data_IF_061694580853
#
_entry.id   IF_061694580853
#
_cell.length_a   1.000
_cell.length_b   1.000
_cell.length_c   1.000
_cell.angle_alpha   90.00
_cell.angle_beta   90.00
_cell.angle_gamma   90.00
#
_symmetry.space_group_name_H-M   'P 1'
#
loop_
_entity.id
_entity.type
_entity.pdbx_description
1 polymer ?
#
# COMPACT_ATOMS: atom_id res chain seq x y z
N UNK A 1 -1.98 2.78 -35.20
CA UNK A 1 -1.21 2.17 -34.07
C UNK A 1 -0.70 3.21 -33.02
N UNK A 2 -1.21 3.76 -32.18
CA UNK A 2 -0.90 4.33 -31.25
C UNK A 2 -0.24 3.55 -30.10
N UNK A 3 0.59 3.52 -29.73
CA UNK A 3 1.17 3.44 -28.38
C UNK A 3 1.02 3.69 -27.50
N UNK A 4 -0.51 3.59 -26.44
CA UNK A 4 -0.18 3.95 -25.27
C UNK A 4 0.80 3.14 -23.97
N UNK A 5 1.84 3.86 -24.34
CA UNK A 5 3.23 3.58 -23.00
C UNK A 5 2.17 3.75 -21.68
N UNK A 6 2.06 3.14 -20.63
CA UNK A 6 2.01 3.27 -19.43
C UNK A 6 2.78 4.20 -18.69
N UNK A 7 2.84 5.11 -17.81
CA UNK A 7 3.84 5.86 -17.42
C UNK A 7 4.58 4.81 -16.48
N UNK A 8 5.89 5.18 -17.33
CA UNK A 8 7.19 4.75 -17.02
C UNK A 8 7.15 4.40 -15.70
N UNK A 9 7.23 2.98 -14.32
CA UNK A 9 7.71 3.05 -13.02
C UNK A 9 9.16 3.79 -13.47
N UNK A 10 9.55 4.56 -12.44
CA UNK A 10 10.86 4.94 -12.47
C UNK A 10 11.11 4.34 -10.82
N UNK A 11 12.11 2.73 -11.26
CA UNK A 11 12.35 2.40 -10.08
C UNK A 11 13.71 3.56 -8.74
N UNK A 12 13.46 3.75 -7.48
CA UNK A 12 14.12 4.32 -6.78
C UNK A 12 15.46 3.89 -6.73
N UNK A 13 16.59 4.71 -7.11
CA UNK A 13 17.86 4.57 -7.20
C UNK A 13 18.19 3.60 -8.21
N UNK A 14 18.23 3.41 -9.68
CA UNK A 14 19.13 2.78 -10.15
C UNK A 14 20.11 1.98 -10.03
N UNK A 15 20.91 1.32 -8.27
CA UNK A 15 21.49 0.36 -8.37
C UNK A 15 21.23 -0.51 -7.36
N UNK A 16 21.20 -1.83 -8.34
CA UNK A 16 20.54 -2.94 -7.06
C UNK A 16 21.32 -3.39 -5.73
N UNK A 17 22.78 -2.95 -5.70
CA UNK A 17 23.82 -2.78 -4.70
C UNK A 17 23.38 -2.25 -3.04
N UNK A 18 22.06 -1.23 -3.40
CA UNK A 18 22.28 -0.25 -2.52
C UNK A 18 20.84 -0.26 -1.63
N UNK A 19 20.07 -1.28 -2.34
CA UNK A 19 18.51 -1.65 -2.02
C UNK A 19 18.49 -2.01 -0.35
N UNK A 20 19.73 -2.83 0.35
CA UNK A 20 19.27 -3.19 1.93
C UNK A 20 19.99 -2.23 2.58
N UNK A 21 20.35 -1.19 2.28
CA UNK A 21 20.91 -0.30 3.23
C UNK A 21 19.80 1.56 3.58
N UNK A 22 19.42 0.86 1.83
CA UNK A 22 18.00 2.36 1.99
C UNK A 22 16.82 1.90 2.06
N UNK A 23 16.60 0.62 2.26
CA UNK A 23 15.25 -0.30 3.00
C UNK A 23 15.69 -0.08 4.32
N UNK A 24 16.65 -0.13 5.16
CA UNK A 24 16.76 0.14 6.52
C UNK A 24 16.69 1.80 6.97
N UNK A 25 16.90 2.37 5.62
CA UNK A 25 17.11 4.04 6.27
C UNK A 25 15.74 4.09 6.34
N UNK A 26 14.93 3.94 5.01
CA UNK A 26 13.38 4.31 5.24
C UNK A 26 12.67 3.25 6.26
N UNK A 27 12.91 2.36 6.60
CA UNK A 27 12.35 1.61 7.58
C UNK A 27 12.59 2.16 8.66
N UNK A 28 13.51 3.34 9.31
CA UNK A 28 14.21 3.38 10.13
C UNK A 28 13.76 5.34 10.17
N UNK A 29 13.70 5.93 9.45
CA UNK A 29 13.05 6.95 8.98
C UNK A 29 11.36 7.50 8.96
N UNK A 30 10.92 6.48 8.54
CA UNK A 30 9.46 6.56 8.52
C UNK A 30 8.63 5.55 9.49
N UNK A 31 9.80 5.37 10.94
CA UNK A 31 9.44 4.25 11.68
C UNK A 31 8.15 3.05 11.55
N UNK A 32 8.66 2.20 10.21
CA UNK A 32 8.46 1.31 9.85
C UNK A 32 7.43 0.21 10.44
N UNK A 33 8.21 -0.17 11.25
CA UNK A 33 7.82 -1.60 12.46
C UNK A 33 6.91 -0.84 13.67
N UNK A 34 6.44 0.49 13.57
CA UNK A 34 5.51 0.59 14.26
C UNK A 34 3.77 0.59 13.41
N UNK A 35 4.20 1.22 12.40
CA UNK A 35 2.88 1.12 11.17
C UNK A 35 2.34 0.08 10.63
N UNK A 36 3.47 -0.78 10.21
CA UNK A 36 3.18 -2.24 10.09
C UNK A 36 3.06 -2.93 10.78
N UNK A 37 3.27 -2.96 11.82
CA UNK A 37 2.77 -3.81 13.06
C UNK A 37 1.26 -3.20 13.67
N UNK A 38 0.84 -1.69 13.38
CA UNK A 38 -0.70 -1.11 13.26
C UNK A 38 -1.60 -1.89 12.21
N UNK A 39 -1.18 -2.34 10.84
CA UNK A 39 -1.34 -3.08 9.76
C UNK A 39 -1.73 -4.72 10.14
N UNK A 40 -0.88 -5.08 10.37
CA UNK A 40 -1.01 -6.68 10.76
C UNK A 40 -2.21 -7.03 11.86
N UNK A 41 -2.11 -5.51 13.12
CA UNK A 41 -3.31 -5.48 13.84
C UNK A 41 -4.87 -5.43 13.34
N UNK A 42 -4.78 -4.49 12.54
CA UNK A 42 -5.93 -3.99 11.69
C UNK A 42 -6.66 -5.05 10.42
N UNK A 43 -5.18 -5.60 9.61
CA UNK A 43 -5.84 -6.35 8.92
C UNK A 43 -6.40 -8.16 9.85
N UNK A 44 -6.01 -8.43 11.45
CA UNK A 44 -6.53 -9.51 11.92
C UNK A 44 -7.78 -9.16 12.86
N UNK A 45 -8.02 -7.64 12.78
CA UNK A 45 -9.05 -7.79 13.89
C UNK A 45 -10.65 -8.09 12.99
N UNK A 46 -10.53 -8.63 11.69
CA UNK A 46 -11.93 -8.92 11.20
C UNK A 46 -11.82 -10.03 10.82
N UNK A 47 -11.31 -11.32 11.12
CA UNK A 47 -10.90 -12.99 11.57
C UNK A 47 -11.12 -13.10 9.71
N UNK A 48 -10.58 -12.36 9.04
CA UNK A 48 -10.07 -12.16 7.34
C UNK A 48 -9.04 -13.36 6.84
N UNK A 49 -8.96 -14.30 5.93
CA UNK A 49 -8.48 -15.46 5.54
C UNK A 49 -7.51 -15.02 4.46
N UNK A 50 -8.31 -14.69 3.56
CA UNK A 50 -7.97 -13.51 2.37
C UNK A 50 -7.66 -12.42 1.89
N UNK A 51 -6.32 -12.04 1.92
CA UNK A 51 -5.32 -10.95 1.78
C UNK A 51 -4.87 -10.67 0.83
N UNK A 52 -4.47 -9.22 -0.02
CA UNK A 52 -4.11 -8.90 -0.96
C UNK A 52 -3.77 -7.76 -0.76
N UNK A 53 -2.61 -7.71 -0.86
CA UNK A 53 -1.52 -6.33 -0.88
C UNK A 53 -0.97 -5.80 -2.06
N UNK A 54 -1.23 -4.80 -2.21
CA UNK A 54 -0.73 -3.48 -3.48
C UNK A 54 -0.04 -3.20 -3.23
N UNK A 55 0.94 -3.55 -4.13
CA UNK A 55 2.44 -2.65 -3.85
C UNK A 55 3.49 -3.06 -2.98
N UNK A 56 3.29 -4.84 -2.64
CA UNK A 56 4.01 -5.50 -1.91
C UNK A 56 5.70 -5.26 -1.33
N UNK A 57 5.87 -4.59 -2.26
CA UNK A 57 7.33 -4.36 -2.18
C UNK A 57 8.10 -6.04 -1.79
N UNK A 58 8.94 -5.47 -1.10
CA UNK A 58 10.16 -6.82 -0.57
C UNK A 58 9.25 -7.63 0.13
N UNK A 59 8.19 -7.14 0.89
CA UNK A 59 7.16 -8.74 1.36
C UNK A 59 7.46 -8.38 3.17
N UNK A 60 7.81 -7.44 3.44
CA UNK A 60 7.84 -7.48 5.11
C UNK A 60 6.86 -7.15 6.02
N UNK A 61 5.14 -7.10 5.10
CA UNK A 61 4.15 -7.00 5.51
C UNK A 61 3.80 -8.54 5.99
N UNK A 62 3.94 -9.64 4.64
CA UNK A 62 3.73 -10.77 4.76
C UNK A 62 4.83 -11.65 5.48
N UNK A 63 5.49 -10.99 5.90
CA UNK A 63 6.54 -11.96 6.92
C UNK A 63 5.40 -11.53 8.30
N UNK A 64 5.65 -10.16 8.83
CA UNK A 64 5.20 -10.16 10.01
C UNK A 64 3.69 -10.84 9.89
N UNK A 65 2.83 -10.33 8.86
CA UNK A 65 1.57 -11.47 9.29
C UNK A 65 1.52 -12.62 9.45
N UNK A 66 2.75 -13.51 8.96
CA UNK A 66 2.93 -14.97 8.86
C UNK A 66 2.82 -15.32 10.42
N UNK A 67 4.32 -14.24 10.85
CA UNK A 67 4.26 -14.48 12.06
C UNK A 67 3.32 -14.65 13.43
N UNK A 68 2.31 -13.31 12.73
CA UNK A 68 1.22 -13.03 13.79
C UNK A 68 0.12 -14.26 13.87
N UNK A 69 0.17 -14.53 12.41
CA UNK A 69 -1.31 -15.72 11.42
C UNK A 69 -0.97 -16.39 10.27
N UNK A 70 -0.03 -17.38 10.59
CA UNK A 70 0.76 -18.24 9.98
C UNK A 70 -0.35 -19.19 8.70
N UNK A 71 -1.78 -19.17 8.93
CA UNK A 71 -2.89 -19.63 8.66
C UNK A 71 -3.42 -18.54 7.26
N UNK A 72 -3.06 -17.25 7.01
CA UNK A 72 -3.65 -16.25 6.66
C UNK A 72 -3.08 -16.10 5.19
N UNK A 73 -3.95 -17.03 4.14
CA UNK A 73 -4.03 -16.57 2.69
C UNK A 73 -3.37 -15.28 2.36
N UNK A 74 -2.12 -14.95 2.01
CA UNK A 74 -1.33 -13.95 1.56
C UNK A 74 -1.11 -13.56 0.19
N UNK A 75 -1.40 -12.62 -0.64
CA UNK A 75 -1.26 -12.72 -2.06
C UNK A 75 -0.48 -11.36 -2.15
N UNK A 76 0.73 -11.05 -2.77
CA UNK A 76 1.33 -9.66 -3.35
C UNK A 76 1.62 -9.15 -4.36
N UNK A 77 1.38 -8.55 -4.69
CA UNK A 77 1.31 -7.83 -6.24
C UNK A 77 2.59 -6.44 -6.33
N UNK A 78 3.25 -6.40 -6.75
CA UNK A 78 4.11 -5.80 -7.32
C UNK A 78 4.86 -5.40 -8.70
N UNK A 79 5.04 -4.34 -9.31
CA UNK A 79 5.59 -3.99 -10.57
C UNK A 79 6.65 -4.57 -10.46
N UNK A 80 7.52 -4.42 -9.47
CA UNK A 80 9.23 -4.61 -9.38
C UNK A 80 9.63 -5.86 -9.18
N UNK A 81 10.36 -6.38 -9.88
CA UNK A 81 10.72 -8.22 -10.54
C UNK A 81 11.09 -8.34 -9.23
N UNK A 82 12.75 -7.35 -9.17
CA UNK A 82 13.98 -7.30 -7.77
C UNK A 82 12.72 -7.45 -6.85
N UNK A 83 12.02 -6.46 -6.01
CA UNK A 83 11.26 -6.35 -4.90
C UNK A 83 10.60 -7.84 -4.80
N UNK A 84 9.73 -8.26 -5.68
CA UNK A 84 8.75 -9.50 -5.78
C UNK A 84 9.90 -10.74 -5.62
N UNK A 85 11.22 -10.63 -6.25
CA UNK A 85 12.09 -11.81 -6.03
C UNK A 85 12.69 -11.60 -4.28
N UNK A 86 12.92 -10.87 -3.93
CA UNK A 86 13.19 -10.61 -2.31
C UNK A 86 12.05 -11.37 -1.82
N UNK A 87 10.85 -10.85 -2.41
CA UNK A 87 9.64 -10.81 -1.18
C UNK A 87 9.81 -12.33 -1.27
N UNK A 88 9.79 -13.08 -2.12
CA UNK A 88 9.47 -14.99 -2.23
C UNK A 88 10.88 -15.24 -1.26
N UNK A 89 11.82 -14.82 -1.58
CA UNK A 89 13.03 -15.08 -0.36
C UNK A 89 13.03 -15.02 0.73
N UNK A 90 12.07 -14.25 1.57
CA UNK A 90 11.82 -13.82 2.47
C UNK A 90 10.71 -14.21 3.21
N UNK A 91 9.82 -14.56 2.76
CA UNK A 91 8.18 -15.65 2.44
C UNK A 91 9.57 -17.12 2.81
N UNK A 92 10.03 -17.39 1.49
CA UNK A 92 10.54 -18.94 1.83
C UNK A 92 11.86 -18.71 3.62
N UNK A 93 12.44 -17.71 3.94
CA UNK A 93 13.43 -18.06 4.97
C UNK A 93 12.58 -17.77 6.37
N UNK A 94 11.41 -17.41 5.86
CA UNK A 94 10.31 -17.34 7.40
C UNK A 94 9.24 -18.57 7.41
N UNK A 95 9.37 -19.04 6.27
CA UNK A 95 8.25 -20.70 5.79
C UNK A 95 7.10 -20.12 6.09
N UNK A 96 6.41 -18.78 5.22
CA UNK A 96 5.28 -18.38 5.00
C UNK A 96 4.72 -18.88 3.59
N UNK A 97 4.14 -18.86 3.68
CA UNK A 97 2.73 -19.37 2.50
C UNK A 97 2.72 -18.47 1.53
N UNK A 98 3.07 -17.27 1.65
CA UNK A 98 2.54 -16.22 0.85
C UNK A 98 3.13 -15.86 -0.71
N UNK A 99 2.46 -15.90 -1.57
CA UNK A 99 2.36 -15.57 -2.50
C UNK A 99 2.50 -14.23 -3.15
N UNK A 100 3.41 -13.92 -4.50
CA UNK A 100 3.58 -12.89 -5.09
C UNK A 100 3.85 -13.04 -6.33
N UNK A 101 3.02 -12.18 -7.07
CA UNK A 101 2.94 -11.76 -8.42
C UNK A 101 3.89 -10.25 -8.87
N UNK A 102 4.40 -10.58 -10.30
CA UNK A 102 5.30 -9.35 -10.68
C UNK A 102 4.15 -8.39 -11.35
N UNK A 103 3.79 -7.55 -11.43
CA UNK A 103 2.69 -6.69 -12.37
C UNK A 103 1.89 -5.72 -12.08
N UNK A 104 0.70 -5.11 -12.29
CA UNK A 104 0.17 -3.96 -12.35
C UNK A 104 -1.06 -4.37 -11.31
N UNK A 105 -1.20 -4.08 -10.19
CA UNK A 105 -3.05 -4.42 -10.11
C UNK A 105 -4.00 -3.19 -11.26
N UNK A 106 -5.81 -4.19 -11.12
CA UNK A 106 -5.75 -5.16 -10.91
C UNK A 106 -5.05 -6.36 -11.81
N UNK A 107 -4.80 -5.97 -12.78
CA UNK A 107 -4.46 -7.16 -14.29
C UNK A 107 -3.77 -8.35 -13.84
N UNK A 108 -3.16 -8.01 -12.85
CA UNK A 108 -1.72 -9.11 -12.72
C UNK A 108 -2.80 -10.05 -11.66
N UNK A 109 -3.64 -9.75 -11.08
CA UNK A 109 -4.23 -11.07 -9.70
C UNK A 109 -5.72 -11.31 -11.01
N UNK A 110 -5.64 -12.79 -10.54
CA UNK A 110 -7.44 -13.32 -10.66
C UNK A 110 -8.45 -12.61 -10.20
N UNK A 111 -9.34 -13.16 -10.82
CA UNK A 111 -10.85 -12.15 -10.40
C UNK A 111 -11.29 -12.42 -8.99
N UNK A 112 -11.10 -13.30 -8.13
CA UNK A 112 -12.17 -14.18 -6.87
C UNK A 112 -11.81 -12.87 -6.20
N UNK A 113 -12.80 -12.40 -5.60
CA UNK A 113 -13.02 -11.86 -4.23
C UNK A 113 -13.11 -12.34 -3.18
N UNK A 114 -12.12 -10.56 -2.66
CA UNK A 114 -10.77 -10.92 -1.35
C UNK A 114 -11.57 -10.27 -0.12
N UNK A 115 -11.09 -11.00 0.92
CA UNK A 115 -11.69 -10.29 2.61
C UNK A 115 -11.24 -9.03 2.33
N UNK A 116 -10.02 -8.85 2.45
CA UNK A 116 -9.05 -8.02 3.02
C UNK A 116 -7.97 -7.12 1.84
N UNK A 117 -8.30 -6.15 1.16
CA UNK A 117 -7.09 -5.18 0.93
C UNK A 117 -6.23 -4.78 1.27
N UNK A 118 -4.81 -4.50 0.91
CA UNK A 118 -3.92 -3.49 1.79
C UNK A 118 -3.22 -3.11 0.74
N UNK A 119 -3.02 -1.77 1.37
CA UNK A 119 -1.70 -1.19 -0.02
C UNK A 119 -1.08 -0.26 1.23
N UNK A 120 0.30 -0.17 1.19
CA UNK A 120 1.28 0.92 2.19
C UNK A 120 2.33 1.31 1.31
N UNK A 121 2.49 2.77 1.27
CA UNK A 121 3.23 3.66 0.71
C UNK A 121 3.30 3.37 -0.79
N UNK A 122 2.20 3.26 -1.55
CA UNK A 122 2.03 2.94 -2.93
C UNK A 122 1.25 4.58 -3.59
N UNK A 123 0.05 4.87 -2.80
CA UNK A 123 -0.37 5.36 -3.57
C UNK A 123 0.06 7.12 -4.11
N UNK A 124 0.73 7.41 -2.88
CA UNK A 124 1.73 9.10 -2.94
C UNK A 124 2.88 8.89 -4.59
N UNK A 125 3.31 7.75 -4.75
CA UNK A 125 3.76 7.85 -6.05
C UNK A 125 2.95 7.70 -7.36
N UNK A 126 2.08 7.47 -7.26
CA UNK A 126 1.68 7.26 -8.62
C UNK A 126 0.66 8.63 -9.17
N UNK A 127 -0.05 8.74 -10.38
CA UNK A 127 -0.84 9.56 -10.80
C UNK A 127 -2.13 10.07 -10.04
N UNK A 128 -2.67 11.38 -9.77
CA UNK A 128 -4.14 10.96 -9.23
C UNK A 128 -5.18 10.37 -9.75
N UNK A 129 -5.23 9.94 -11.28
CA UNK A 129 -5.82 9.48 -12.07
C UNK A 129 -5.84 7.82 -11.84
N UNK A 130 -4.32 7.57 -11.78
CA UNK A 130 -4.01 6.10 -11.08
C UNK A 130 -5.04 5.69 -9.81
N UNK A 131 -4.35 6.89 -8.66
CA UNK A 131 -5.47 6.77 -7.24
C UNK A 131 -6.74 5.87 -7.52
N UNK A 132 -7.29 6.77 -8.43
CA UNK A 132 -8.34 6.99 -8.20
C UNK A 132 -8.64 5.25 -8.76
N UNK A 133 -8.29 4.95 -10.30
CA UNK A 133 -8.24 3.63 -11.01
C UNK A 133 -8.02 2.52 -9.73
N UNK A 134 -6.82 2.67 -8.94
CA UNK A 134 -6.49 1.63 -8.09
C UNK A 134 -7.64 1.62 -7.17
N UNK A 135 -7.78 2.43 -6.53
CA UNK A 135 -9.19 2.72 -5.24
C UNK A 135 -10.43 1.65 -5.96
N UNK A 136 -10.84 2.37 -7.84
CA UNK A 136 -12.17 1.76 -7.66
C UNK A 136 -12.05 0.09 -7.90
N UNK A 137 -10.81 -0.42 -8.54
CA UNK A 137 -10.63 -1.58 -8.62
C UNK A 137 -10.33 -2.43 -7.59
N UNK A 138 -9.73 -1.49 -6.40
CA UNK A 138 -9.53 -2.51 -5.08
C UNK A 138 -11.64 -2.22 -4.27
N UNK A 139 -12.20 -1.61 -4.69
CA UNK A 139 -13.76 -1.61 -4.26
C UNK A 139 -14.65 -3.02 -4.99
N UNK A 140 -14.21 -2.78 -6.47
CA UNK A 140 -14.78 -4.03 -7.43
C UNK A 140 -14.44 -5.34 -6.49
N UNK A 141 -13.04 -5.27 -6.05
CA UNK A 141 -12.48 -6.61 -6.40
C UNK A 141 -12.86 -7.50 -4.53
N UNK A 142 -13.26 -6.29 -3.65
CA UNK A 142 -13.73 -6.61 -2.22
C UNK A 142 -14.83 -7.52 -2.49
N UNK A 143 -15.21 -8.19 -1.08
CA UNK A 143 -16.51 -9.07 -1.09
C UNK A 143 -17.59 -7.83 -0.47
N UNK A 144 -18.78 -7.62 -0.39
CA UNK A 144 -19.35 -7.11 0.38
C UNK A 144 -19.04 -7.02 1.67
N UNK A 145 -18.94 -6.32 1.93
CA UNK A 145 -18.77 -5.65 3.81
C UNK A 145 -17.02 -6.49 4.03
N UNK A 146 -15.98 -6.14 2.89
CA UNK A 146 -14.70 -6.70 2.98
C UNK A 146 -13.89 -5.23 3.30
N UNK A 147 -12.89 -5.23 3.38
CA UNK A 147 -12.45 -3.86 4.06
C UNK A 147 -11.53 -3.68 3.06
N UNK A 148 -10.38 -2.28 2.53
CA UNK A 148 -9.41 -1.50 2.17
C UNK A 148 -8.97 -1.13 3.54
N UNK A 149 -7.43 -1.16 3.57
CA UNK A 149 -6.60 -0.98 4.57
C UNK A 149 -5.47 -0.38 4.21
N UNK A 150 -5.38 1.15 4.00
CA UNK A 150 -4.74 1.90 3.45
C UNK A 150 -3.98 2.34 4.81
N UNK A 151 -2.03 2.57 4.44
CA UNK A 151 -1.10 3.10 4.97
C UNK A 151 -0.55 3.90 4.07
N UNK A 152 -0.44 5.26 4.03
CA UNK A 152 0.09 6.19 3.18
C UNK A 152 0.27 7.77 3.58
N UNK A 153 1.56 8.44 3.15
CA UNK A 153 1.16 9.69 3.17
C UNK A 153 0.22 10.56 3.36
N UNK A 154 -0.69 11.09 4.37
CA UNK A 154 -1.91 11.84 4.02
C UNK A 154 -1.57 13.51 3.84
N UNK A 155 -2.23 14.03 5.01
CA UNK A 155 -2.54 15.87 5.27
C UNK A 155 -1.04 15.44 5.62
N UNK A 156 -0.51 17.35 5.50
CA UNK A 156 1.19 17.41 5.71
C UNK A 156 0.86 18.50 6.48
N UNK A 157 0.34 18.15 7.69
CA UNK A 157 -0.63 19.29 8.50
C UNK A 157 0.19 20.51 9.18
N UNK A 158 1.47 20.03 9.47
CA UNK A 158 2.59 21.35 9.94
C UNK A 158 3.55 21.55 8.88
N UNK A 159 4.14 23.13 8.70
CA UNK A 159 5.41 23.43 8.31
C UNK A 159 6.37 22.69 8.26
N UNK A 160 6.69 22.18 9.52
CA UNK A 160 8.10 20.93 9.54
C UNK A 160 7.53 19.72 8.95
N UNK A 161 6.36 19.11 8.60
CA UNK A 161 5.83 17.95 8.24
C UNK A 161 6.03 18.26 6.38
N UNK A 162 5.47 19.63 6.27
CA UNK A 162 5.18 19.87 4.58
C UNK A 162 6.88 20.10 4.37
N UNK A 163 8.13 20.52 5.29
CA UNK A 163 9.41 21.06 4.74
C UNK A 163 9.86 19.17 4.97
N UNK A 164 9.91 18.72 5.48
CA UNK A 164 10.15 16.96 5.67
C UNK A 164 9.97 16.74 4.44
N UNK A 165 8.96 16.15 3.85
CA UNK A 165 8.34 15.27 3.12
C UNK A 165 8.04 16.24 1.78
N UNK A 166 8.54 17.36 1.68
CA UNK A 166 9.24 17.79 0.46
C UNK A 166 10.89 17.68 0.22
N UNK A 167 11.69 17.78 1.04
CA UNK A 167 13.07 17.24 1.22
C UNK A 167 13.59 16.03 1.18
N UNK A 168 12.22 14.93 1.45
CA UNK A 168 12.25 13.66 1.09
C UNK A 168 11.58 13.47 0.07
N UNK A 169 10.46 12.81 0.27
CA UNK A 169 9.50 12.00 -0.65
C UNK A 169 9.34 13.16 -1.82
N UNK A 170 8.83 13.85 -1.71
CA UNK A 170 8.71 14.54 -3.10
C UNK A 170 10.03 14.91 -4.01
N UNK A 171 11.22 15.19 -3.22
CA UNK A 171 12.63 14.95 -4.31
C UNK A 171 12.66 14.24 -4.72
N UNK A 172 12.21 12.57 -4.44
CA UNK A 172 12.40 11.40 -5.23
C UNK A 172 11.48 11.09 -5.99
N UNK A 173 10.35 11.11 -5.57
CA UNK A 173 8.57 10.62 -6.06
C UNK A 173 8.00 11.83 -7.23
N UNK A 174 8.67 12.48 -7.06
CA UNK A 174 7.92 13.80 -7.40
C UNK A 174 7.04 14.49 -7.13
N UNK A 175 7.27 16.07 -7.44
CA UNK A 175 5.36 17.11 -6.61
C UNK A 175 4.55 16.47 -7.08
N UNK A 176 3.81 16.35 -8.60
CA UNK A 176 2.66 15.80 -9.42
C UNK A 176 2.20 14.92 -8.70
N UNK A 177 2.85 13.53 -8.31
CA UNK A 177 2.35 12.09 -7.96
C UNK A 177 1.77 12.60 -6.54
N UNK A 178 2.53 13.76 -5.61
CA UNK A 178 3.13 13.01 -4.20
C UNK A 178 2.18 14.24 -3.34
N UNK A 179 1.84 15.60 -4.17
CA UNK A 179 1.19 16.09 -4.15
C UNK A 179 -0.01 16.22 -3.29
N UNK A 180 -0.96 15.93 -4.29
CA UNK A 180 -2.52 15.38 -3.46
C UNK A 180 -2.55 14.52 -2.34
N UNK A 181 -1.66 13.60 -2.16
CA UNK A 181 -1.29 13.52 -0.75
C UNK A 181 -1.00 14.19 0.08
N UNK A 182 0.23 14.70 0.38
CA UNK A 182 0.58 16.03 0.98
C UNK A 182 -0.86 16.86 1.49
N UNK A 183 -1.55 17.43 0.16
CA UNK A 183 -2.97 18.15 0.57
C UNK A 183 -4.42 17.44 1.04
N UNK A 184 -3.93 15.98 1.31
CA UNK A 184 -4.75 15.22 2.25
C UNK A 184 -6.32 14.30 1.22
N UNK A 185 -5.42 13.96 -0.06
CA UNK A 185 -6.63 14.14 -0.56
C UNK A 185 -7.60 12.51 -0.51
N UNK A 186 -6.51 11.80 0.19
CA UNK A 186 -7.16 10.16 0.44
C UNK A 186 -8.27 10.09 0.59
N UNK A 187 -9.16 10.42 1.60
CA UNK A 187 -10.69 10.58 2.17
C UNK A 187 -11.55 10.68 1.20
N UNK A 188 -11.07 11.66 0.64
CA UNK A 188 -12.29 12.18 -0.42
C UNK A 188 -12.27 11.45 -1.73
N UNK A 189 -10.61 10.96 -1.95
CA UNK A 189 -10.47 9.79 -3.50
C UNK A 189 -11.41 8.20 -2.70
N UNK A 190 -11.09 8.33 -1.14
CA UNK A 190 -12.18 6.93 -0.81
C UNK A 190 -13.55 7.27 -0.81
N UNK A 191 -14.10 8.08 -0.33
CA UNK A 191 -15.58 8.33 -0.95
C UNK A 191 -16.06 8.43 -2.60
N UNK A 192 -15.07 9.08 -3.28
CA UNK A 192 -15.17 9.10 -4.99
C UNK A 192 -15.48 7.50 -5.09
N UNK A 193 -14.71 6.69 -4.96
CA UNK A 193 -14.75 5.61 -5.15
C UNK A 193 -15.98 4.58 -4.74
N UNK A 194 -16.65 4.85 -3.71
CA UNK A 194 -17.96 4.46 -3.31
C UNK A 194 -17.36 3.53 -2.26
N UNK A 195 -16.50 3.76 -1.63
CA UNK A 195 -16.66 3.15 0.16
C UNK A 195 -16.84 3.45 0.75
N UNK A 196 -17.26 3.25 2.21
CA UNK A 196 -18.24 3.63 3.19
C UNK A 196 -17.56 3.01 4.35
N UNK A 197 -17.69 3.97 5.80
CA UNK A 197 -17.76 3.70 6.95
C UNK A 197 -15.89 3.71 6.90
N UNK A 198 -15.69 4.90 6.20
CA UNK A 198 -13.82 5.32 6.32
C UNK A 198 -13.91 6.20 7.32
N UNK A 199 -12.51 5.35 8.02
CA UNK A 199 -12.16 5.84 9.32
C UNK A 199 -10.58 6.11 9.26
N UNK A 200 -10.19 7.18 9.77
CA UNK A 200 -8.30 7.72 9.92
C UNK A 200 -8.26 7.04 11.86
N UNK A 201 -7.68 5.65 11.51
CA UNK A 201 -7.43 5.46 12.51
C UNK A 201 -5.88 5.41 13.61
N UNK A 202 -5.36 5.36 12.51
CA UNK A 202 -4.04 6.46 13.10
C UNK A 202 -2.81 7.12 11.97
N UNK A 203 -1.72 8.19 12.86
CA UNK A 203 -1.07 9.04 12.06
C UNK A 203 0.09 8.77 12.99
N UNK A 204 1.69 8.89 12.01
CA UNK A 204 2.50 8.99 12.49
C UNK A 204 3.20 9.93 11.36
N UNK A 205 4.12 10.84 12.91
CA UNK A 205 4.82 11.97 12.32
C UNK A 205 6.09 11.04 12.50
N UNK A 206 6.86 11.46 10.99
CA UNK A 206 8.48 10.31 10.79
C UNK A 206 9.09 11.46 10.53
N UNK A 207 10.26 11.26 10.19
CA UNK A 207 11.52 12.57 9.57
C UNK A 207 11.35 12.24 8.01
N UNK A 208 10.13 11.37 7.50
CA UNK A 208 9.83 11.76 5.67
C UNK A 208 8.10 12.83 5.90
N UNK A 209 7.57 12.69 6.48
CA UNK A 209 6.22 13.24 6.87
C UNK A 209 5.40 12.75 8.01
N UNK A 210 4.00 12.78 7.41
CA UNK A 210 3.21 12.26 8.28
C UNK A 210 2.65 11.32 7.53
N UNK A 211 3.09 9.92 7.84
CA UNK A 211 1.78 8.86 7.39
C UNK A 211 0.49 8.56 8.17
N UNK A 212 -0.70 8.44 7.28
CA UNK A 212 -1.81 7.96 8.07
C UNK A 212 -2.51 6.72 7.75
N UNK A 213 -2.99 5.91 8.57
CA UNK A 213 -3.53 4.80 8.25
C UNK A 213 -5.39 5.46 8.33
N UNK A 214 -6.08 4.38 6.85
CA UNK A 214 -7.53 4.87 7.10
C UNK A 214 -8.11 2.85 6.82
N UNK A 215 -9.18 3.06 7.17
CA UNK A 215 -10.17 1.59 6.98
C UNK A 215 -11.05 2.07 6.61
N UNK A 216 -11.25 1.29 4.94
CA UNK A 216 -13.00 1.90 4.07
C UNK A 216 -13.27 0.64 4.09
N UNK A 217 -14.76 0.42 4.32
CA UNK A 217 -15.55 -0.98 3.71
C UNK A 217 -15.79 -1.05 1.82
N UNK A 218 -15.71 -1.61 1.40
CA UNK A 218 -17.38 -2.02 0.71
C UNK A 218 -18.76 -2.27 1.48
N UNK A 219 -19.84 -1.48 0.74
CA UNK A 219 -20.95 -1.51 1.13
C UNK A 219 -21.24 -2.58 1.22
N UNK A 220 -22.09 -3.35 2.14
CA UNK A 220 -22.84 -4.67 1.94
C UNK A 220 -23.94 -4.62 0.64
N UNK A 221 -24.13 -5.54 0.13
CA UNK A 221 -25.28 -5.80 -0.95
C UNK A 221 -26.85 -5.08 -0.28
N UNK A 222 -26.96 -4.16 -0.61
CA UNK A 222 -28.20 -4.38 -0.32
C UNK A 222 -29.43 -5.27 -0.64
N UNK A 223 -29.86 -5.77 0.58
CA UNK A 223 -30.96 -7.30 0.50
C UNK A 223 -31.84 -6.42 -0.21
N UNK A 224 -32.37 -7.03 -1.66
CA UNK A 224 -33.58 -6.72 -2.20
C UNK A 224 -34.92 -7.35 -1.86
#
# INVERSE_FOLDING_TARGET
MTKNDPAAYTPPLGHAALTPIYDAAIALLTRENAWRRALVAEILAGGHDAILDIGSGTGSLAVLLYQASPHAAYVGVDPDQDAVRLARNKAAHSGSAATFVVGYFPAAIPSEPIDVIVSSLVLHQVSLAEKERILAAALDRLKPGGRLILADYGLQDTALARFLFRATVQSLDGRANTQPNADGVLPSLLEKAGFSAIEQRAKWRTMTGVIYMYIAAKPLASAI
#
